data_IF_060627484034
#
_entry.id   IF_060627484034
#
_cell.length_a   1.000
_cell.length_b   1.000
_cell.length_c   1.000
_cell.angle_alpha   90.00
_cell.angle_beta   90.00
_cell.angle_gamma   90.00
#
_symmetry.space_group_name_H-M   'P 1'
#
loop_
_entity.id
_entity.type
_entity.pdbx_description
1 polymer ?
#
# COMPACT_ATOMS: atom_id res chain seq x y z
N UNK A 1 -13.74 -7.87 25.25
CA UNK A 1 -14.72 -7.12 24.42
C UNK A 1 -14.28 -5.61 24.46
N UNK A 2 -13.81 -4.65 23.40
CA UNK A 2 -13.35 -3.38 23.75
C UNK A 2 -14.40 -2.60 23.26
N UNK A 3 -15.74 -3.32 23.01
CA UNK A 3 -16.78 -2.18 22.63
C UNK A 3 -16.51 -1.60 21.22
N UNK A 4 -15.61 -1.54 20.73
CA UNK A 4 -15.06 -1.03 19.55
C UNK A 4 -14.42 -1.47 18.49
N UNK A 5 -14.31 -1.19 17.04
CA UNK A 5 -13.85 -2.47 15.59
C UNK A 5 -12.73 -2.25 16.41
N UNK A 6 -11.79 -3.04 15.61
CA UNK A 6 -10.00 -3.06 15.63
C UNK A 6 -9.69 -1.82 14.53
N UNK A 7 -8.98 -1.16 15.72
CA UNK A 7 -8.05 -0.07 15.11
C UNK A 7 -6.85 -0.14 14.66
N UNK A 8 -5.88 0.25 13.86
CA UNK A 8 -4.80 -0.08 13.48
C UNK A 8 -3.99 1.29 13.66
N UNK A 9 -2.65 1.20 13.57
CA UNK A 9 -2.00 2.50 13.77
C UNK A 9 -1.59 3.11 12.54
N UNK A 10 -1.54 4.55 12.07
CA UNK A 10 -1.57 5.31 11.05
C UNK A 10 -0.66 6.37 10.98
N UNK A 11 -0.39 7.11 9.93
CA UNK A 11 0.81 8.58 9.90
C UNK A 11 1.92 8.21 9.44
N UNK A 12 2.97 8.87 9.00
CA UNK A 12 4.14 8.88 8.66
C UNK A 12 5.30 8.04 9.66
N UNK A 13 4.70 7.87 10.92
CA UNK A 13 5.35 6.70 11.67
C UNK A 13 5.17 5.39 11.08
N UNK A 14 4.06 5.15 10.43
CA UNK A 14 4.15 3.49 9.66
C UNK A 14 4.79 3.22 9.30
N UNK A 15 5.77 4.20 8.20
CA UNK A 15 6.55 4.07 7.24
C UNK A 15 7.71 3.39 7.59
N UNK A 16 7.93 1.95 6.39
CA UNK A 16 8.76 1.39 6.70
C UNK A 16 8.96 0.35 7.85
N UNK A 17 7.92 0.12 8.35
CA UNK A 17 7.43 -0.73 9.31
C UNK A 17 6.38 -1.93 8.52
N UNK A 18 7.10 -2.88 9.31
CA UNK A 18 5.64 -3.80 8.72
C UNK A 18 4.40 -4.48 9.91
N UNK A 19 2.92 -4.79 9.76
CA UNK A 19 1.98 -4.93 10.78
C UNK A 19 1.69 -6.57 10.38
N UNK A 20 1.17 -6.90 11.42
CA UNK A 20 -0.05 -7.80 11.10
C UNK A 20 -1.13 -7.15 10.92
N UNK A 21 -2.15 -8.21 10.83
CA UNK A 21 -3.70 -7.73 11.00
C UNK A 21 -4.29 -7.01 12.25
N UNK A 22 -3.68 -6.98 13.42
CA UNK A 22 -3.95 -6.76 14.42
C UNK A 22 -3.65 -5.07 14.59
N UNK A 23 -2.58 -4.79 13.57
CA UNK A 23 -1.59 -3.71 14.19
C UNK A 23 -0.63 -3.52 14.39
N UNK A 24 -0.35 -4.43 14.91
CA UNK A 24 0.98 -5.01 15.66
C UNK A 24 2.30 -5.16 14.49
N UNK A 25 3.51 -4.74 15.21
CA UNK A 25 4.97 -4.62 14.36
C UNK A 25 5.51 -6.04 14.46
N UNK A 26 5.41 -7.21 12.74
CA UNK A 26 6.44 -7.99 13.36
C UNK A 26 7.85 -7.86 12.06
N UNK A 27 8.15 -7.03 12.26
CA UNK A 27 9.57 -6.61 11.66
C UNK A 27 10.93 -6.55 11.96
N UNK A 28 10.82 -7.10 13.45
CA UNK A 28 11.73 -7.23 13.83
C UNK A 28 12.83 -6.08 14.89
N UNK A 29 12.18 -5.08 14.49
CA UNK A 29 12.51 -3.78 15.11
C UNK A 29 11.94 -3.87 16.58
N UNK A 30 12.33 -2.80 17.31
CA UNK A 30 11.51 -2.29 18.51
C UNK A 30 10.11 -2.41 18.78
N UNK A 31 9.51 -2.88 19.66
CA UNK A 31 8.02 -2.63 19.65
C UNK A 31 8.03 -1.03 20.30
N UNK A 32 7.16 -1.05 19.28
CA UNK A 32 6.48 0.24 19.42
C UNK A 32 5.41 0.24 20.43
N UNK A 33 5.17 1.28 21.29
CA UNK A 33 4.45 1.58 22.11
C UNK A 33 3.24 2.55 21.44
N UNK A 34 1.93 2.98 22.16
CA UNK A 34 1.37 3.75 21.79
C UNK A 34 2.08 5.24 21.90
N UNK A 35 3.36 5.68 22.47
CA UNK A 35 3.97 6.72 22.04
C UNK A 35 4.31 6.53 20.39
N UNK A 36 4.69 5.74 20.06
CA UNK A 36 5.55 5.51 18.57
C UNK A 36 4.32 5.53 17.82
N UNK A 37 3.39 5.44 17.88
CA UNK A 37 2.35 5.37 16.97
C UNK A 37 0.87 6.24 17.73
N UNK A 38 1.04 7.50 17.50
CA UNK A 38 -0.06 8.26 18.56
C UNK A 38 -1.28 8.68 18.08
N UNK A 39 -1.58 8.00 16.52
CA UNK A 39 -2.71 7.85 16.03
C UNK A 39 -3.35 6.73 15.61
N UNK A 40 -4.22 5.80 15.89
CA UNK A 40 -4.87 4.59 15.23
C UNK A 40 -6.32 4.85 14.59
N UNK A 41 -6.32 4.89 14.02
CA UNK A 41 -7.81 4.50 12.46
C UNK A 41 -8.86 3.06 12.47
N UNK A 42 -9.99 2.80 12.57
CA UNK A 42 -11.00 1.53 12.42
C UNK A 42 -10.57 1.38 11.74
N UNK A 43 -10.48 -0.30 11.04
CA UNK A 43 -10.27 -0.85 9.84
C UNK A 43 -11.45 -0.76 8.89
N UNK A 44 -12.94 -0.70 9.78
CA UNK A 44 -14.34 -0.78 9.20
C UNK A 44 -14.69 0.93 9.39
N UNK A 45 -14.89 1.74 8.27
CA UNK A 45 -15.38 2.34 8.23
C UNK A 45 -16.29 2.59 6.96
N UNK A 46 -17.23 3.71 6.57
CA UNK A 46 -18.06 3.66 5.24
C UNK A 46 -17.42 4.31 4.12
N UNK A 47 -17.58 3.95 3.39
CA UNK A 47 -17.52 4.63 1.77
C UNK A 47 -17.47 6.47 2.10
N UNK A 48 -16.59 6.80 1.11
CA UNK A 48 -17.07 8.39 0.62
C UNK A 48 -18.54 8.27 0.41
N UNK A 49 -18.67 9.76 0.74
CA UNK A 49 -20.07 10.54 -0.33
C UNK A 49 -19.95 10.48 -1.00
N UNK A 50 -21.05 10.20 -2.04
CA UNK A 50 -20.96 10.97 -3.72
C UNK A 50 -20.45 12.31 -3.85
N UNK A 51 -20.68 13.26 -2.77
CA UNK A 51 -20.52 14.41 -3.22
C UNK A 51 -18.88 14.53 -2.87
N UNK A 52 -18.59 13.92 -2.36
CA UNK A 52 -16.61 13.48 -2.52
C UNK A 52 -16.12 12.85 -3.76
N UNK A 53 -16.35 12.39 -4.53
CA UNK A 53 -15.85 11.83 -5.94
C UNK A 53 -15.56 12.76 -6.24
N UNK A 54 -13.96 12.59 -6.38
CA UNK A 54 -13.54 13.24 -7.88
C UNK A 54 -13.66 12.71 -9.15
N UNK A 55 -14.41 13.61 -9.89
CA UNK A 55 -15.02 13.73 -10.96
C UNK A 55 -13.90 13.72 -12.26
N UNK A 56 -12.32 14.60 -11.77
CA UNK A 56 -11.77 14.93 -13.13
C UNK A 56 -10.96 13.45 -13.20
N UNK A 57 -9.90 13.54 -14.33
CA UNK A 57 -9.78 12.49 -15.12
C UNK A 57 -8.43 13.59 -15.40
N UNK A 58 -7.89 12.38 -14.46
CA UNK A 58 -6.19 12.77 -14.24
C UNK A 58 -5.23 11.66 -15.08
N UNK A 59 -4.22 11.40 -15.48
CA UNK A 59 -3.44 10.59 -15.79
C UNK A 59 -2.55 9.90 -14.79
N UNK A 60 -2.09 8.88 -13.96
CA UNK A 60 -0.79 8.75 -13.29
C UNK A 60 0.20 7.98 -14.15
N UNK A 61 1.02 8.74 -14.24
CA UNK A 61 2.59 8.54 -15.33
C UNK A 61 3.49 7.52 -14.09
N UNK A 62 3.42 6.09 -14.95
CA UNK A 62 3.98 5.09 -14.39
C UNK A 62 5.10 4.99 -14.44
N UNK A 63 6.40 5.67 -15.54
CA UNK A 63 7.55 5.78 -16.17
C UNK A 63 7.38 4.11 -16.77
N UNK A 64 6.55 3.30 -16.59
CA UNK A 64 6.12 2.10 -17.63
C UNK A 64 6.02 2.21 -18.98
N UNK A 65 7.17 2.43 -19.97
CA UNK A 65 6.27 2.49 -21.50
C UNK A 65 4.99 2.03 -21.99
N UNK A 66 5.06 0.50 -21.42
CA UNK A 66 3.76 -0.18 -22.21
C UNK A 66 2.59 -0.21 -21.14
N UNK A 67 2.72 0.46 -20.37
CA UNK A 67 1.45 0.79 -19.50
C UNK A 67 1.30 2.44 -19.63
N UNK A 68 2.00 3.44 -19.81
CA UNK A 68 1.62 4.66 -20.45
C UNK A 68 1.15 4.73 -21.70
N UNK A 69 1.75 4.03 -22.34
CA UNK A 69 0.91 4.18 -23.92
C UNK A 69 -0.09 3.37 -24.10
N UNK A 70 -0.06 2.10 -23.45
CA UNK A 70 -1.06 1.27 -24.12
C UNK A 70 -2.89 1.10 -23.27
N UNK A 71 -2.56 1.51 -21.80
CA UNK A 71 -3.31 1.08 -20.73
C UNK A 71 -2.74 2.48 -19.80
N UNK A 72 -2.64 3.34 -19.85
CA UNK A 72 -2.39 4.55 -19.12
C UNK A 72 -3.44 4.08 -17.70
N UNK A 73 -2.62 4.88 -16.31
CA UNK A 73 -3.36 4.41 -15.07
C UNK A 73 -4.01 5.94 -15.23
N UNK A 74 -5.37 5.68 -14.50
CA UNK A 74 -5.97 6.94 -13.67
C UNK A 74 -5.50 7.41 -12.30
N UNK A 75 -5.07 8.57 -12.14
CA UNK A 75 -5.03 8.87 -10.18
C UNK A 75 -6.05 8.60 -10.10
N UNK A 76 -5.96 8.34 -8.46
CA UNK A 76 -7.14 7.70 -7.55
C UNK A 76 -7.77 6.53 -8.31
N UNK A 77 -7.60 6.17 -9.38
CA UNK A 77 -8.24 4.79 -10.00
C UNK A 77 -7.84 3.34 -9.39
N UNK A 78 -8.71 2.09 -9.45
CA UNK A 78 -8.30 0.71 -9.54
C UNK A 78 -7.90 -0.06 -10.57
N UNK A 79 -6.67 -0.55 -10.52
CA UNK A 79 -6.03 -0.83 -11.14
C UNK A 79 -6.01 -2.51 -11.05
N UNK A 80 -6.27 -3.40 -11.90
CA UNK A 80 -5.81 -4.84 -11.98
C UNK A 80 -4.95 -5.47 -12.54
N UNK A 81 -3.40 -6.26 -12.12
CA UNK A 81 -2.70 -6.88 -13.03
C UNK A 81 -3.22 -8.43 -12.94
N UNK A 82 -3.17 -8.55 -14.17
CA UNK A 82 -3.80 -10.25 -14.27
C UNK A 82 -2.91 -11.19 -15.05
N UNK A 83 -2.46 -12.35 -14.28
CA UNK A 83 -1.57 -13.03 -14.82
C UNK A 83 -1.28 -14.67 -13.76
N UNK A 84 -0.75 -15.13 -14.84
CA UNK A 84 0.09 -16.57 -14.11
C UNK A 84 1.06 -16.36 -12.83
N UNK A 85 1.41 -17.38 -12.80
CA UNK A 85 2.12 -17.66 -11.34
C UNK A 85 4.37 -17.09 -12.65
N UNK A 86 4.85 -16.76 -11.93
CA UNK A 86 6.33 -16.07 -12.58
C UNK A 86 6.40 -14.71 -13.72
N UNK A 87 4.94 -14.37 -13.59
CA UNK A 87 4.52 -13.35 -15.02
C UNK A 87 5.41 -12.22 -14.57
N UNK A 88 6.00 -12.27 -13.53
CA UNK A 88 6.38 -10.46 -12.81
C UNK A 88 5.61 -9.54 -12.31
N UNK A 89 3.96 -10.03 -11.82
CA UNK A 89 3.39 -9.35 -11.11
C UNK A 89 3.68 -8.59 -9.97
N UNK A 90 4.82 -9.30 -9.33
CA UNK A 90 4.81 -8.43 -8.07
C UNK A 90 6.54 -7.30 -8.27
N UNK A 91 7.22 -8.07 -9.60
CA UNK A 91 8.45 -7.37 -10.51
C UNK A 91 7.29 -5.63 -10.37
N UNK A 92 6.62 -5.85 -11.23
CA UNK A 92 5.57 -4.68 -11.70
C UNK A 92 5.35 -3.70 -10.47
N UNK A 93 4.60 -4.34 -9.36
CA UNK A 93 4.08 -3.63 -8.28
C UNK A 93 5.62 -2.88 -7.55
N UNK A 94 7.00 -3.69 -7.26
CA UNK A 94 7.74 -3.00 -6.99
C UNK A 94 8.54 -1.76 -7.79
N UNK A 95 8.52 -1.83 -9.30
CA UNK A 95 8.52 -0.73 -9.98
C UNK A 95 7.80 0.21 -9.81
N UNK A 96 6.64 -0.07 -9.65
CA UNK A 96 5.36 1.44 -9.47
C UNK A 96 5.88 1.95 -8.42
N UNK A 97 5.98 1.31 -6.82
CA UNK A 97 6.01 1.71 -5.88
C UNK A 97 7.62 2.69 -5.89
N UNK A 98 8.81 2.39 -6.51
CA UNK A 98 10.11 2.85 -7.11
C UNK A 98 9.55 4.00 -7.41
N UNK A 99 8.82 4.27 -8.56
CA UNK A 99 8.83 5.03 -9.49
C UNK A 99 7.95 6.14 -8.64
N UNK A 100 6.96 5.69 -7.71
CA UNK A 100 5.99 6.94 -6.98
C UNK A 100 6.48 7.49 -6.06
N UNK A 101 7.50 6.63 -5.50
CA UNK A 101 8.62 7.33 -4.16
C UNK A 101 9.51 8.42 -4.94
N UNK A 102 10.15 8.27 -6.06
CA UNK A 102 10.79 8.61 -6.71
C UNK A 102 10.50 10.06 -7.75
N UNK A 103 9.42 10.04 -8.20
CA UNK A 103 8.51 10.78 -8.98
C UNK A 103 7.67 11.80 -8.55
N UNK A 104 7.27 11.11 -7.72
CA UNK A 104 5.83 11.86 -7.11
C UNK A 104 6.14 12.14 -6.03
N UNK A 105 7.04 11.88 -5.12
CA UNK A 105 7.17 11.94 -3.49
C UNK A 105 6.17 11.14 -2.84
N UNK A 106 5.08 10.47 -3.26
CA UNK A 106 4.03 9.83 -2.66
C UNK A 106 4.98 8.46 -1.85
N UNK A 107 3.46 8.78 -0.61
CA UNK A 107 4.09 6.79 -0.01
C UNK A 107 3.22 5.88 -0.71
N UNK A 108 3.81 4.56 -0.54
CA UNK A 108 3.14 3.43 -1.47
C UNK A 108 3.04 2.47 0.08
N UNK A 109 1.43 1.97 0.36
CA UNK A 109 1.43 0.66 0.94
C UNK A 109 1.28 -0.59 0.56
N UNK A 110 1.47 -1.43 0.87
CA UNK A 110 1.74 -2.58 0.66
C UNK A 110 0.61 -3.82 1.59
N UNK A 111 -0.26 -4.11 0.96
CA UNK A 111 -1.22 -5.46 1.54
C UNK A 111 -1.13 -6.33 0.62
N UNK A 112 -0.01 -7.59 2.16
CA UNK A 112 -0.30 -9.08 1.05
C UNK A 112 -1.32 -10.00 1.59
N UNK A 113 -2.43 -9.98 0.98
CA UNK A 113 -3.70 -11.03 1.00
C UNK A 113 -3.12 -12.41 0.50
N UNK A 114 -2.81 -13.10 1.71
CA UNK A 114 -3.21 -14.26 1.38
C UNK A 114 -1.74 -15.04 0.38
N UNK A 115 -0.72 -14.22 0.39
CA UNK A 115 0.67 -14.09 -0.60
C UNK A 115 1.40 -15.43 0.15
N UNK A 116 2.33 -15.45 -0.29
CA UNK A 116 3.56 -16.24 0.32
C UNK A 116 4.46 -15.17 1.12
N UNK A 117 4.63 -16.19 2.41
CA UNK A 117 5.28 -15.21 3.34
C UNK A 117 7.04 -14.74 2.11
N UNK A 118 7.21 -15.57 1.25
CA UNK A 118 8.33 -15.80 1.18
C UNK A 118 8.87 -14.66 0.33
N UNK A 119 7.32 -13.93 -0.68
CA UNK A 119 7.26 -13.64 -1.25
C UNK A 119 7.29 -11.75 -0.89
N UNK A 120 6.72 -11.89 0.19
CA UNK A 120 6.82 -10.69 1.42
C UNK A 120 7.97 -10.62 2.16
N UNK A 121 8.76 -11.41 2.01
CA UNK A 121 10.04 -11.19 2.46
C UNK A 121 11.33 -10.60 1.68
N UNK A 122 11.08 -11.33 0.14
CA UNK A 122 11.63 -10.81 -0.30
C UNK A 122 11.53 -9.33 -1.37
N UNK A 123 10.02 -9.07 -1.38
CA UNK A 123 9.78 -7.55 -1.01
C UNK A 123 10.52 -6.18 -0.36
N UNK A 124 10.44 -6.88 0.82
CA UNK A 124 10.94 -6.10 2.11
C UNK A 124 11.94 -6.21 1.84
N UNK A 125 13.16 -6.99 1.43
CA UNK A 125 14.68 -7.25 1.24
C UNK A 125 14.86 -5.82 0.04
N UNK A 126 13.90 -6.06 -1.16
CA UNK A 126 14.43 -5.44 -2.18
C UNK A 126 14.03 -4.17 -1.78
N UNK A 127 13.16 -3.48 -0.88
CA UNK A 127 12.69 -2.05 -0.63
C UNK A 127 14.00 -1.57 0.65
N UNK A 128 14.56 -2.49 1.30
CA UNK A 128 15.84 -1.69 2.07
C UNK A 128 16.88 -1.32 1.31
#
# INVERSE_FOLDING_TARGET
DTGAPLTVPVGDTTLGRIFNVLGETVDGKPKSSQKDFPKNLPIHRNSPEFTELDTNLSIFETGIKVVDVLAPYRRGGKIGLFGGAGVGKTVIIMELINNIAKAHGGVSIFGGVGERTREGNDLYHEML
#
